data_IF_682689368152
#
_entry.id   IF_682689368152
#
_cell.length_a   1.000
_cell.length_b   1.000
_cell.length_c   1.000
_cell.angle_alpha   90.00
_cell.angle_beta   90.00
_cell.angle_gamma   90.00
#
_symmetry.space_group_name_H-M   'P 1'
#
loop_
_entity.id
_entity.type
_entity.pdbx_description
1 polymer ?
#
# COMPACT_ATOMS: atom_id res chain seq x y z
N UNK A 1 5.69 19.37 -20.49
CA UNK A 1 4.81 17.97 -20.52
C UNK A 1 3.34 18.24 -19.72
N UNK A 2 2.52 18.14 -20.36
CA UNK A 2 1.30 17.87 -20.36
C UNK A 2 0.86 17.13 -18.71
N UNK A 3 0.11 17.63 -18.12
CA UNK A 3 -0.33 17.14 -16.73
C UNK A 3 -1.39 15.80 -17.17
N UNK A 4 -0.73 14.47 -16.50
CA UNK A 4 -1.42 13.64 -16.80
C UNK A 4 -2.70 13.57 -15.88
N UNK A 5 -4.31 13.12 -16.48
CA UNK A 5 -5.29 13.28 -15.78
C UNK A 5 -5.23 11.88 -14.85
N UNK A 6 -5.82 11.93 -13.54
CA UNK A 6 -6.14 11.05 -12.72
C UNK A 6 -7.78 10.99 -12.35
N UNK A 7 -8.21 9.63 -12.09
CA UNK A 7 -9.54 9.25 -11.32
C UNK A 7 -9.15 8.50 -10.12
N UNK A 8 -9.71 9.27 -9.34
CA UNK A 8 -9.65 8.58 -7.89
C UNK A 8 -11.25 7.89 -7.42
N UNK A 9 -10.87 6.48 -7.62
CA UNK A 9 -11.93 5.74 -6.69
C UNK A 9 -12.04 5.26 -5.46
N UNK A 10 -12.84 5.75 -4.69
CA UNK A 10 -12.65 5.78 -3.29
C UNK A 10 -12.56 6.85 -2.54
N UNK A 11 -12.48 7.88 -3.37
CA UNK A 11 -11.93 9.09 -2.77
C UNK A 11 -12.36 9.84 -1.42
N UNK A 12 -13.33 9.04 -0.91
CA UNK A 12 -13.77 9.64 0.71
C UNK A 12 -13.65 8.95 2.03
N UNK A 13 -12.86 7.55 1.31
CA UNK A 13 -12.09 6.71 2.47
C UNK A 13 -10.98 7.62 3.35
N UNK A 14 -10.32 6.58 3.95
CA UNK A 14 -9.13 7.39 4.77
C UNK A 14 -7.93 7.38 3.87
N UNK A 15 -7.54 6.54 3.36
CA UNK A 15 -6.91 6.32 1.93
C UNK A 15 -7.16 7.70 0.92
N UNK A 16 -8.20 7.54 0.74
CA UNK A 16 -8.51 8.34 -0.66
C UNK A 16 -8.70 9.53 -0.65
N UNK A 17 -8.71 10.16 0.47
CA UNK A 17 -8.88 11.48 1.05
C UNK A 17 -7.36 11.79 1.05
N UNK A 18 -6.12 11.13 1.58
CA UNK A 18 -4.96 11.50 1.83
C UNK A 18 -4.26 11.32 0.13
N UNK A 19 -4.43 10.85 -0.45
CA UNK A 19 -4.22 10.72 -1.77
C UNK A 19 -4.78 11.77 -2.85
N UNK A 20 -6.16 12.37 -2.42
CA UNK A 20 -6.55 13.45 -3.07
C UNK A 20 -5.35 14.86 -2.61
N UNK A 21 -5.21 14.38 -0.94
CA UNK A 21 -4.06 15.86 -0.39
C UNK A 21 -3.20 16.08 -1.28
N UNK A 22 -2.65 14.46 -1.53
CA UNK A 22 -1.08 14.62 -2.01
C UNK A 22 -1.42 15.20 -3.72
N UNK A 23 -1.79 14.62 -4.46
CA UNK A 23 -2.12 14.71 -6.02
C UNK A 23 -2.62 16.20 -6.06
N UNK A 24 -3.28 16.65 -5.29
CA UNK A 24 -3.89 18.28 -5.53
C UNK A 24 -2.80 18.82 -5.29
N UNK A 25 -1.32 19.08 -4.69
CA UNK A 25 -0.48 19.71 -4.72
C UNK A 25 0.47 19.07 -5.87
N UNK A 26 0.16 18.17 -6.45
CA UNK A 26 1.45 17.16 -7.26
C UNK A 26 1.78 18.12 -8.80
N UNK A 27 2.47 18.28 -9.26
CA UNK A 27 2.90 19.17 -10.23
C UNK A 27 2.45 19.00 -11.87
N UNK A 28 2.41 17.01 -11.78
CA UNK A 28 2.50 17.16 -12.78
C UNK A 28 1.10 16.04 -13.28
N UNK A 29 0.03 16.20 -12.11
CA UNK A 29 -0.83 14.91 -11.81
C UNK A 29 -2.10 15.94 -11.87
N UNK A 30 -2.93 16.17 -12.65
CA UNK A 30 -4.55 16.59 -12.34
C UNK A 30 -5.96 15.35 -12.23
N UNK A 31 -6.66 15.81 -11.29
CA UNK A 31 -7.36 15.32 -10.36
C UNK A 31 -8.55 15.42 -10.96
N UNK A 32 -9.02 14.62 -12.31
CA UNK A 32 -10.17 14.99 -13.50
C UNK A 32 -11.21 14.54 -12.36
N UNK A 33 -11.42 13.37 -11.84
CA UNK A 33 -12.51 12.79 -11.04
C UNK A 33 -12.21 11.93 -10.26
N UNK A 34 -13.45 12.67 -9.21
CA UNK A 34 -13.53 11.92 -7.66
C UNK A 34 -14.41 11.19 -7.70
N UNK A 35 -14.19 9.91 -7.26
CA UNK A 35 -15.04 8.66 -7.43
C UNK A 35 -16.07 8.46 -6.02
N UNK A 36 -17.54 8.40 -5.53
CA UNK A 36 -18.09 7.54 -4.72
C UNK A 36 -18.98 7.10 -4.66
N UNK A 37 -19.82 6.54 -3.91
CA UNK A 37 -20.95 6.17 -3.97
C UNK A 37 -22.27 7.03 -2.90
N UNK A 38 -21.94 6.62 -1.94
CA UNK A 38 -22.76 7.90 -0.96
C UNK A 38 -22.61 9.58 -0.87
N UNK A 39 -21.56 9.32 -1.65
CA UNK A 39 -20.94 10.82 -1.27
C UNK A 39 -21.50 11.92 -2.81
N UNK A 40 -21.82 11.33 -3.72
CA UNK A 40 -21.91 12.12 -5.08
C UNK A 40 -22.33 13.48 -4.77
N UNK A 41 -22.06 14.22 -5.97
CA UNK A 41 -22.69 15.56 -5.43
C UNK A 41 -21.63 16.44 -4.18
N UNK A 42 -21.13 16.13 -3.49
CA UNK A 42 -20.94 16.51 -2.64
C UNK A 42 -18.97 16.87 -2.54
N UNK A 43 -18.67 17.83 -2.47
CA UNK A 43 -17.27 18.20 -2.18
C UNK A 43 -16.14 17.67 -1.28
N UNK A 44 -15.48 17.67 -1.63
CA UNK A 44 -13.86 16.35 -0.96
C UNK A 44 -13.95 16.91 0.85
N UNK A 45 -13.76 18.53 0.61
CA UNK A 45 -13.89 19.48 1.76
C UNK A 45 -14.87 19.18 2.49
N UNK A 46 -15.98 18.41 2.53
CA UNK A 46 -16.77 18.03 3.10
C UNK A 46 -16.36 17.02 3.95
N UNK A 47 -14.83 15.98 4.00
CA UNK A 47 -14.61 14.91 4.48
C UNK A 47 -12.93 15.53 4.97
N UNK A 48 -12.40 16.66 4.45
CA UNK A 48 -11.39 17.16 5.02
C UNK A 48 -11.36 18.49 4.68
N UNK A 49 -11.72 19.36 5.56
CA UNK A 49 -10.94 20.96 5.24
C UNK A 49 -9.77 21.88 5.04
N UNK A 50 -8.96 20.42 5.17
CA UNK A 50 -7.62 20.99 4.73
C UNK A 50 -7.34 20.88 3.41
N UNK A 51 -8.13 20.87 2.58
CA UNK A 51 -7.95 20.39 1.33
C UNK A 51 -8.43 21.76 0.46
N UNK A 52 -7.53 22.83 0.35
CA UNK A 52 -7.90 23.91 -0.03
C UNK A 52 -8.01 24.23 -1.63
N UNK A 53 -7.73 23.57 -2.73
CA UNK A 53 -7.91 23.30 -4.20
C UNK A 53 -9.52 23.58 -4.34
N UNK A 54 -9.68 24.62 -4.59
CA UNK A 54 -10.92 25.02 -5.46
C UNK A 54 -10.94 23.92 -6.73
N UNK A 55 -9.98 23.84 -7.13
CA UNK A 55 -10.30 23.27 -8.81
C UNK A 55 -10.33 21.93 -8.43
N UNK A 56 -10.42 21.24 -7.83
CA UNK A 56 -10.69 19.48 -7.64
C UNK A 56 -12.38 19.65 -7.62
N UNK A 57 -12.74 18.42 -8.55
CA UNK A 57 -14.32 18.47 -9.00
C UNK A 57 -15.28 17.91 -7.90
N UNK A 58 -16.79 18.17 -7.91
CA UNK A 58 -16.85 17.38 -7.24
C UNK A 58 -16.78 15.94 -7.48
N UNK A 59 -17.65 14.95 -6.37
CA UNK A 59 -17.50 13.47 -6.34
C UNK A 59 -19.00 12.94 -6.95
N UNK A 60 -18.60 12.15 -7.94
CA UNK A 60 -19.44 11.48 -8.73
C UNK A 60 -19.62 10.19 -8.68
N UNK A 61 -20.79 9.36 -9.62
CA UNK A 61 -20.65 7.88 -9.44
C UNK A 61 -19.97 7.45 -10.61
N UNK A 62 -19.05 6.30 -10.03
CA UNK A 62 -18.27 5.46 -11.17
C UNK A 62 -18.80 5.30 -12.73
N UNK A 63 -17.83 5.42 -13.44
CA UNK A 63 -18.22 5.53 -15.05
C UNK A 63 -16.92 4.91 -15.88
N UNK A 64 -17.70 3.97 -16.46
CA UNK A 64 -16.30 3.27 -17.38
C UNK A 64 -16.06 4.21 -18.77
N UNK A 65 -16.98 4.79 -19.14
CA UNK A 65 -16.66 6.00 -20.10
C UNK A 65 -15.53 7.25 -19.53
N UNK A 66 -15.50 7.49 -17.76
CA UNK A 66 -14.48 8.30 -17.12
C UNK A 66 -12.89 7.81 -18.10
N UNK A 67 -12.77 6.73 -18.44
CA UNK A 67 -11.18 5.96 -18.54
C UNK A 67 -10.81 6.39 -20.12
N UNK A 68 -11.54 6.89 -20.92
CA UNK A 68 -11.57 7.55 -21.89
C UNK A 68 -10.63 8.77 -21.81
N UNK A 69 -10.99 9.32 -20.65
CA UNK A 69 -10.58 10.49 -20.34
C UNK A 69 -9.21 10.81 -19.15
N UNK A 70 -8.38 9.97 -18.95
CA UNK A 70 -7.96 9.94 -18.17
C UNK A 70 -6.30 8.98 -17.89
N UNK A 71 -5.66 9.03 -17.19
CA UNK A 71 -4.25 8.59 -17.85
C UNK A 71 -3.47 7.37 -16.84
N UNK A 72 -4.05 7.93 -15.44
CA UNK A 72 -4.38 7.30 -14.11
C UNK A 72 -5.06 7.02 -13.36
N UNK A 73 -5.77 5.63 -13.02
CA UNK A 73 -6.75 5.27 -12.01
C UNK A 73 -6.10 5.01 -10.93
N UNK A 74 -6.70 4.89 -9.82
CA UNK A 74 -6.24 4.98 -8.41
C UNK A 74 -7.60 4.45 -7.82
N UNK A 75 -7.44 3.07 -7.21
CA UNK A 75 -8.43 2.21 -6.41
C UNK A 75 -7.96 2.23 -5.20
N UNK A 76 -9.20 3.04 -4.23
CA UNK A 76 -8.85 2.74 -2.51
C UNK A 76 -10.41 1.89 -2.67
N UNK A 77 -10.80 1.24 -2.86
CA UNK A 77 -12.03 0.19 -2.66
C UNK A 77 -11.90 -0.92 -1.84
N UNK A 78 -13.45 -1.68 -1.11
CA UNK A 78 -12.89 -2.66 -0.68
C UNK A 78 -12.45 -3.72 -1.70
N UNK A 79 -11.93 -4.76 -1.01
CA UNK A 79 -11.82 -6.30 -2.05
C UNK A 79 -12.74 -6.19 -3.34
N UNK A 80 -12.31 -6.57 -4.38
CA UNK A 80 -13.31 -7.34 -5.80
C UNK A 80 -13.86 -6.05 -6.58
N UNK A 81 -13.56 -4.75 -5.84
CA UNK A 81 -14.12 -3.60 -6.57
C UNK A 81 -13.08 -3.17 -8.09
N UNK A 82 -11.94 -3.02 -7.31
CA UNK A 82 -10.73 -2.78 -8.19
C UNK A 82 -10.44 -3.99 -9.44
N UNK A 83 -11.11 -5.19 -9.65
CA UNK A 83 -10.88 -6.32 -9.93
C UNK A 83 -12.26 -5.55 -11.27
N UNK A 84 -12.77 -5.17 -11.02
CA UNK A 84 -14.29 -4.85 -12.16
C UNK A 84 -13.85 -3.58 -12.74
N UNK A 85 -13.25 -2.28 -11.80
CA UNK A 85 -12.36 -1.28 -12.68
C UNK A 85 -11.54 -1.91 -13.54
N UNK A 86 -10.79 -2.83 -13.12
CA UNK A 86 -9.45 -3.31 -14.70
C UNK A 86 -10.05 -4.45 -15.35
N UNK A 87 -10.66 -5.01 -15.44
CA UNK A 87 -11.74 -5.37 -16.41
C UNK A 87 -12.04 -4.12 -17.86
N UNK A 88 -12.38 -3.11 -17.37
CA UNK A 88 -12.54 -2.07 -18.41
C UNK A 88 -10.92 -0.70 -18.83
N UNK A 89 -10.42 -0.96 -18.11
CA UNK A 89 -9.11 -0.56 -18.73
C UNK A 89 -9.31 -0.48 -20.37
N UNK A 90 -8.60 0.41 -20.72
CA UNK A 90 -7.87 0.75 -22.23
C UNK A 90 -6.35 0.94 -22.17
N UNK A 91 -5.51 0.65 -23.14
CA UNK A 91 -4.56 0.27 -23.44
C UNK A 91 -3.56 1.66 -22.48
N UNK A 92 -4.08 2.99 -22.44
CA UNK A 92 -3.33 3.64 -22.37
C UNK A 92 -3.40 3.90 -20.89
N UNK A 93 -4.57 3.22 -20.01
CA UNK A 93 -4.95 3.63 -18.24
C UNK A 93 -4.08 2.95 -17.83
N UNK A 94 -3.44 3.07 -17.00
CA UNK A 94 -2.30 2.43 -15.46
C UNK A 94 -3.63 2.57 -14.25
N UNK A 95 -3.55 1.35 -13.62
CA UNK A 95 -4.35 1.31 -12.52
C UNK A 95 -3.02 1.32 -11.74
N UNK A 96 -3.20 2.24 -10.31
CA UNK A 96 -2.62 2.07 -9.11
C UNK A 96 -3.65 0.96 -8.10
N UNK A 97 -3.18 -0.08 -7.44
CA UNK A 97 -4.24 -0.18 -6.71
C UNK A 97 -3.97 -0.32 -5.14
N UNK A 98 -4.70 0.23 -4.19
CA UNK A 98 -4.09 0.88 -3.07
C UNK A 98 -4.80 -0.75 -2.32
N UNK A 99 -6.27 -0.96 -2.89
CA UNK A 99 -6.57 -2.46 -2.15
C UNK A 99 -5.52 -3.27 -2.46
N UNK A 100 -6.57 -4.83 -2.00
CA UNK A 100 -5.59 -6.05 -1.62
C UNK A 100 -5.93 -6.61 -3.25
N UNK A 101 -6.99 -6.16 -4.12
CA UNK A 101 -7.06 -6.96 -5.80
C UNK A 101 -6.11 -7.53 -6.18
N UNK A 102 -4.70 -6.89 -6.44
CA UNK A 102 -3.54 -7.52 -7.63
C UNK A 102 -2.30 -7.98 -6.11
N UNK A 103 -2.21 -7.86 -5.29
CA UNK A 103 -1.33 -8.33 -4.33
C UNK A 103 -0.43 -9.90 -4.36
N UNK A 104 -1.24 -10.33 -4.61
CA UNK A 104 -1.02 -11.63 -4.80
C UNK A 104 -0.90 -12.35 -6.15
N UNK A 105 -0.17 -12.96 -6.49
CA UNK A 105 -0.07 -13.34 -7.84
C UNK A 105 -0.60 -14.57 -8.13
N UNK A 106 -1.02 -15.46 -7.04
CA UNK A 106 -1.60 -16.48 -7.12
C UNK A 106 -3.31 -16.49 -6.75
N UNK A 107 -4.03 -16.63 -8.04
CA UNK A 107 -5.62 -16.37 -7.34
C UNK A 107 -6.28 -17.42 -6.41
N UNK A 108 -5.58 -18.60 -6.07
CA UNK A 108 -5.96 -19.28 -4.89
C UNK A 108 -5.69 -18.96 -3.55
N UNK A 109 -4.13 -18.21 -3.98
CA UNK A 109 -3.86 -17.38 -2.28
C UNK A 109 -4.79 -16.66 -1.96
N UNK A 110 -5.10 -15.79 -3.15
CA UNK A 110 -6.71 -14.94 -3.04
C UNK A 110 -8.09 -15.76 -2.56
N UNK A 111 -8.03 -16.49 -2.92
CA UNK A 111 -9.22 -17.21 -2.45
C UNK A 111 -9.02 -17.75 -0.77
N UNK A 112 -8.03 -18.11 -0.70
CA UNK A 112 -7.66 -19.05 0.52
C UNK A 112 -7.90 -17.72 1.92
N UNK A 113 -6.60 -16.79 1.23
CA UNK A 113 -6.86 -15.68 2.25
C UNK A 113 -8.07 -14.59 2.42
N UNK A 114 -8.56 -14.17 1.09
CA UNK A 114 -9.58 -12.86 1.17
C UNK A 114 -10.98 -13.36 1.15
N UNK A 115 -10.98 -15.05 0.76
CA UNK A 115 -11.86 -16.09 1.14
C UNK A 115 -12.93 -15.16 0.02
N UNK A 116 -13.21 -14.82 -1.02
CA UNK A 116 -13.21 -14.34 -2.64
C UNK A 116 -12.56 -14.98 -3.88
N UNK A 117 -13.46 -15.32 -4.36
CA UNK A 117 -12.70 -15.85 -5.59
C UNK A 117 -12.68 -14.41 -6.71
N UNK A 118 -11.48 -14.42 -7.18
CA UNK A 118 -11.01 -13.24 -7.89
C UNK A 118 -11.26 -13.18 -9.52
N UNK A 119 -11.72 -11.88 -9.78
CA UNK A 119 -12.92 -12.09 -10.83
C UNK A 119 -12.20 -11.73 -11.75
N UNK A 120 -11.03 -11.35 -12.19
CA UNK A 120 -9.75 -10.72 -12.87
C UNK A 120 -8.69 -11.29 -13.10
N UNK A 121 -8.74 -12.67 -12.93
CA UNK A 121 -7.15 -13.76 -12.77
C UNK A 121 -6.67 -13.06 -14.22
N UNK A 122 -6.94 -13.00 -15.36
CA UNK A 122 -6.26 -12.45 -16.55
C UNK A 122 -5.75 -11.30 -16.41
N UNK A 123 -6.03 -10.31 -15.79
CA UNK A 123 -5.22 -9.06 -15.26
C UNK A 123 -4.00 -9.14 -14.37
N UNK A 124 -4.09 -10.43 -13.53
CA UNK A 124 -2.88 -10.70 -12.83
C UNK A 124 -1.57 -10.38 -13.47
N UNK A 125 -1.17 -11.62 -14.14
CA UNK A 125 0.05 -11.37 -15.35
C UNK A 125 0.25 -9.79 -15.98
N UNK A 126 -0.82 -8.75 -15.87
CA UNK A 126 -0.10 -7.26 -16.37
C UNK A 126 -0.17 -6.36 -15.15
N UNK A 127 0.01 -7.22 -13.84
CA UNK A 127 0.23 -6.60 -12.42
C UNK A 127 1.20 -6.86 -12.04
N UNK A 128 1.98 -5.73 -10.97
CA UNK A 128 3.28 -5.60 -10.11
C UNK A 128 3.11 -5.42 -8.83
N UNK A 129 3.48 -6.14 -8.09
CA UNK A 129 3.57 -5.96 -6.55
C UNK A 129 4.76 -4.85 -6.37
N UNK A 130 4.68 -3.57 -5.83
CA UNK A 130 5.34 -2.57 -6.22
C UNK A 130 5.70 -1.70 -4.57
N UNK A 131 6.95 -2.17 -3.86
CA UNK A 131 7.42 -1.13 -3.10
C UNK A 131 8.11 -0.24 -3.76
N UNK A 132 8.32 1.07 -3.99
CA UNK A 132 9.41 1.29 -4.76
C UNK A 132 10.50 1.45 -3.90
N UNK A 133 10.73 2.01 -2.97
CA UNK A 133 12.02 1.45 -2.03
C UNK A 133 12.65 0.18 -2.41
N UNK A 134 12.03 -0.82 -2.68
CA UNK A 134 12.87 -1.87 -2.76
C UNK A 134 13.12 -2.72 -4.07
N UNK A 135 12.48 -1.82 -5.22
CA UNK A 135 12.19 -2.15 -6.65
C UNK A 135 12.86 -1.37 -7.74
N UNK A 136 13.44 -2.17 -8.46
CA UNK A 136 14.33 -1.81 -9.44
C UNK A 136 13.59 -1.86 -10.78
N UNK A 137 12.38 -2.22 -11.51
CA UNK A 137 11.52 -2.96 -12.13
C UNK A 137 10.77 -1.62 -13.12
N UNK A 138 11.07 -2.22 -14.20
CA UNK A 138 10.76 -1.40 -15.78
C UNK A 138 9.29 -1.41 -15.09
N UNK A 139 8.46 0.00 -15.16
CA UNK A 139 7.48 -0.15 -15.21
C UNK A 139 6.47 -0.17 -16.05
N UNK A 140 6.70 0.14 -17.10
CA UNK A 140 6.71 0.08 -18.59
C UNK A 140 6.23 -1.26 -19.35
N UNK A 141 6.37 -2.70 -18.50
CA UNK A 141 5.34 -3.32 -18.87
C UNK A 141 4.34 -3.93 -18.01
N UNK A 142 3.84 -3.18 -17.38
CA UNK A 142 2.76 -3.61 -16.55
C UNK A 142 1.75 -2.26 -16.46
N UNK A 143 0.44 -2.87 -16.64
CA UNK A 143 -0.42 -2.16 -16.39
C UNK A 143 -1.31 -1.78 -15.01
N UNK A 144 -0.84 -2.52 -14.38
CA UNK A 144 -1.48 -2.60 -12.94
C UNK A 144 -0.93 -2.38 -11.53
N UNK A 145 -0.14 -1.68 -10.95
CA UNK A 145 0.67 -1.70 -9.71
C UNK A 145 -0.42 -1.46 -8.32
N UNK A 146 0.20 -3.00 -8.09
CA UNK A 146 -0.35 -2.93 -6.85
C UNK A 146 0.40 -2.82 -5.93
N UNK A 147 -0.02 -1.82 -4.68
CA UNK A 147 0.31 -1.18 -3.55
C UNK A 147 0.37 -2.04 -2.16
N UNK A 148 1.85 -2.24 -2.00
CA UNK A 148 1.63 -2.92 -0.50
C UNK A 148 0.55 -2.41 0.34
N UNK A 149 0.25 -3.71 1.45
CA UNK A 149 -0.34 -3.68 2.68
C UNK A 149 0.10 -2.59 3.76
N UNK A 150 -0.36 -1.92 4.58
CA UNK A 150 0.56 -1.60 5.82
C UNK A 150 1.32 -2.14 6.19
N UNK A 151 1.15 -3.54 7.06
CA UNK A 151 2.29 -3.98 7.67
C UNK A 151 3.00 -4.66 6.70
N UNK A 152 2.35 -5.23 5.41
CA UNK A 152 3.86 -5.86 4.46
C UNK A 152 4.85 -4.78 4.16
N UNK A 153 4.16 -2.84 4.17
CA UNK A 153 5.43 -1.53 4.14
C UNK A 153 6.36 -1.83 5.23
N UNK A 154 5.60 -2.09 6.60
CA UNK A 154 6.31 -1.72 7.29
C UNK A 154 7.67 -3.05 7.91
N UNK A 155 7.15 -4.00 7.35
CA UNK A 155 7.86 -5.09 7.17
C UNK A 155 8.95 -5.55 6.48
N UNK A 156 8.41 -5.34 5.33
CA UNK A 156 9.57 -5.77 3.65
C UNK A 156 10.50 -4.88 3.88
N UNK A 157 10.43 -3.35 4.15
CA UNK A 157 11.31 -2.22 4.10
C UNK A 157 12.86 -2.77 5.20
N UNK A 158 12.64 -2.98 6.35
CA UNK A 158 13.80 -3.39 6.86
C UNK A 158 14.33 -4.92 6.62
N UNK A 159 13.31 -6.23 5.99
CA UNK A 159 13.36 -7.07 6.55
C UNK A 159 14.31 -7.47 4.64
N UNK A 160 13.74 -7.21 3.76
CA UNK A 160 14.28 -7.10 2.26
C UNK A 160 15.72 -7.15 2.01
N UNK A 161 16.08 -5.88 2.69
CA UNK A 161 18.13 -5.40 2.77
C UNK A 161 18.63 -6.66 3.45
N UNK A 162 18.11 -6.82 4.33
CA UNK A 162 19.20 -7.87 5.34
C UNK A 162 18.68 -9.35 4.79
N UNK A 163 17.80 -9.81 4.08
CA UNK A 163 17.79 -10.87 4.08
C UNK A 163 18.30 -11.03 1.92
N UNK A 164 18.28 -10.21 1.48
CA UNK A 164 19.01 -10.12 0.04
C UNK A 164 20.44 -9.57 0.35
N UNK A 165 21.19 -9.38 1.02
CA UNK A 165 22.17 -9.10 1.83
C UNK A 165 23.05 -10.31 2.42
N UNK A 166 21.92 -11.29 2.84
CA UNK A 166 22.69 -12.57 3.33
C UNK A 166 23.03 -12.32 5.14
N UNK A 167 22.92 -11.37 5.36
CA UNK A 167 22.41 -10.69 7.02
C UNK A 167 22.06 -11.62 8.35
N UNK A 168 20.71 -12.29 7.94
CA UNK A 168 19.66 -12.65 8.65
C UNK A 168 20.09 -14.35 7.78
N UNK A 169 19.25 -14.91 8.87
CA UNK A 169 18.71 -16.45 8.96
C UNK A 169 17.45 -15.85 8.54
N UNK A 170 16.96 -17.23 7.65
CA UNK A 170 15.71 -17.36 7.04
C UNK A 170 14.42 -17.99 8.08
N UNK A 171 14.78 -18.21 9.29
CA UNK A 171 14.05 -18.62 10.03
C UNK A 171 14.04 -18.16 11.62
N UNK A 172 13.06 -18.25 11.87
CA UNK A 172 13.28 -17.72 13.54
C UNK A 172 12.85 -16.34 13.25
N UNK A 173 11.99 -16.18 12.53
CA UNK A 173 11.85 -14.47 12.79
C UNK A 173 10.85 -14.30 13.28
N UNK A 174 10.40 -13.59 14.36
CA UNK A 174 9.31 -13.10 14.70
C UNK A 174 8.83 -11.59 14.91
N UNK A 175 7.67 -11.00 14.30
CA UNK A 175 7.39 -9.90 13.68
C UNK A 175 5.81 -9.55 14.71
N UNK A 176 6.38 -8.59 15.67
CA UNK A 176 4.99 -8.43 16.31
C UNK A 176 4.70 -6.33 15.97
N UNK A 177 3.55 -6.43 15.72
CA UNK A 177 3.22 -5.27 14.90
C UNK A 177 2.01 -4.50 15.80
N UNK A 178 2.00 -3.17 15.96
CA UNK A 178 1.21 -2.13 16.90
C UNK A 178 0.98 -1.38 15.74
N UNK A 179 -0.49 -1.75 15.76
CA UNK A 179 -1.62 -0.59 14.99
C UNK A 179 -2.18 0.01 15.39
N UNK A 180 -2.42 1.50 15.21
CA UNK A 180 -3.84 2.61 15.38
C UNK A 180 -5.05 2.17 14.63
N UNK A 181 -6.27 2.23 14.82
CA UNK A 181 -7.32 1.43 14.79
C UNK A 181 -7.64 2.28 13.39
N UNK A 182 -7.10 3.48 12.69
CA UNK A 182 -7.40 3.94 11.47
C UNK A 182 -7.18 3.20 10.11
N UNK A 183 -6.67 2.04 10.65
CA UNK A 183 -5.83 1.21 9.42
C UNK A 183 -7.12 0.45 9.42
N UNK A 184 -8.09 -0.19 10.12
CA UNK A 184 -9.10 -0.59 10.19
C UNK A 184 -10.42 -0.14 9.15
N UNK A 185 -10.33 1.37 8.57
CA UNK A 185 -11.20 1.92 7.90
C UNK A 185 -12.32 2.81 8.79
N UNK A 186 -12.97 3.56 7.69
CA UNK A 186 -14.13 4.66 8.63
C UNK A 186 -15.50 3.75 8.86
N UNK A 187 -15.89 2.69 8.40
CA UNK A 187 -16.81 1.90 9.11
C UNK A 187 -16.42 0.75 10.27
N UNK A 188 -15.22 0.98 10.69
CA UNK A 188 -15.13 0.51 12.06
C UNK A 188 -15.08 1.53 13.23
N UNK A 189 -15.33 2.48 12.89
CA UNK A 189 -15.68 3.69 14.15
C UNK A 189 -16.69 3.44 14.83
N UNK A 190 -17.64 3.28 14.36
CA UNK A 190 -19.21 2.91 14.57
C UNK A 190 -18.86 1.74 15.49
N UNK A 191 -18.37 0.66 15.17
CA UNK A 191 -18.28 -0.73 15.77
C UNK A 191 -17.02 0.09 17.42
N UNK A 192 -16.29 0.83 17.17
CA UNK A 192 -15.49 1.19 18.35
C UNK A 192 -15.75 2.36 19.08
N UNK A 193 -17.37 2.60 19.22
CA UNK A 193 -18.03 3.84 20.08
C UNK A 193 -17.33 3.56 21.44
N UNK A 194 -17.38 2.40 21.77
CA UNK A 194 -16.26 1.70 23.28
C UNK A 194 -15.27 2.73 23.83
N UNK A 195 -15.74 2.81 24.74
CA UNK A 195 -14.74 3.57 25.51
C UNK A 195 -13.39 3.00 26.25
N UNK A 196 -13.57 1.51 26.03
CA UNK A 196 -12.81 0.56 25.87
C UNK A 196 -11.54 0.40 25.05
N UNK A 197 -12.33 0.95 23.84
CA UNK A 197 -10.85 0.77 22.87
C UNK A 197 -9.67 2.07 23.10
N UNK A 198 -9.81 2.88 23.97
CA UNK A 198 -8.96 3.87 24.13
C UNK A 198 -8.13 3.12 25.33
N UNK A 199 -8.29 2.22 26.06
CA UNK A 199 -7.62 1.72 27.09
C UNK A 199 -7.37 0.40 26.81
N UNK A 200 -7.42 -0.04 25.69
CA UNK A 200 -7.32 -1.80 25.56
C UNK A 200 -5.81 -2.20 24.22
N UNK A 201 -5.15 -3.12 24.60
CA UNK A 201 -4.02 -3.31 23.35
C UNK A 201 -4.73 -4.96 23.32
N UNK A 202 -4.65 -5.38 22.20
CA UNK A 202 -5.26 -6.49 21.77
C UNK A 202 -4.55 -7.23 20.69
N UNK A 203 -4.14 -8.29 20.65
CA UNK A 203 -3.92 -9.28 19.23
C UNK A 203 -4.60 -9.87 18.37
N UNK A 204 -4.72 -9.68 17.23
CA UNK A 204 -5.85 -10.04 16.32
C UNK A 204 -5.13 -10.71 15.22
N UNK A 205 -5.75 -12.05 14.29
CA UNK A 205 -5.81 -12.34 13.45
C UNK A 205 -4.68 -13.09 14.08
N UNK A 206 -4.00 -13.97 14.28
CA UNK A 206 -2.99 -14.29 14.82
C UNK A 206 -3.16 -15.57 13.69
N UNK A 207 -1.86 -15.82 13.24
CA UNK A 207 -1.70 -17.09 12.46
C UNK A 207 -2.50 -17.00 11.00
N UNK A 208 -3.56 -15.95 11.03
CA UNK A 208 -4.68 -15.86 9.81
C UNK A 208 -4.94 -14.49 9.49
N UNK A 209 -3.86 -13.44 10.09
CA UNK A 209 -3.66 -12.49 8.85
C UNK A 209 -3.29 -12.24 7.77
N UNK A 210 -4.47 -11.97 6.70
CA UNK A 210 -4.33 -11.88 5.22
C UNK A 210 -2.91 -10.94 5.03
N UNK A 211 -2.03 -10.61 5.46
CA UNK A 211 -1.16 -10.01 5.08
C UNK A 211 -0.11 -11.02 5.40
N UNK A 212 0.05 -12.24 5.84
CA UNK A 212 0.91 -13.13 6.31
C UNK A 212 1.02 -13.47 4.65
N UNK A 213 0.34 -13.75 4.01
CA UNK A 213 0.11 -14.38 2.58
C UNK A 213 1.23 -13.26 1.25
N UNK A 214 0.94 -11.90 1.31
CA UNK A 214 1.36 -11.03 1.18
C UNK A 214 3.17 -10.94 1.67
N UNK A 215 3.52 -11.01 2.90
CA UNK A 215 4.76 -10.91 3.41
C UNK A 215 5.56 -11.89 3.42
N UNK A 216 4.74 -13.25 3.18
CA UNK A 216 5.47 -14.53 2.71
C UNK A 216 6.28 -14.31 1.38
N UNK A 217 5.01 -13.91 0.16
CA UNK A 217 5.10 -14.00 -1.33
C UNK A 217 6.47 -12.86 -1.51
N UNK A 218 6.78 -11.79 -0.99
CA UNK A 218 7.57 -11.04 -1.33
C UNK A 218 9.13 -11.18 -0.65
N UNK A 219 9.14 -11.97 0.64
CA UNK A 219 10.09 -12.26 1.70
C UNK A 219 10.50 -13.46 0.45
N UNK A 220 9.98 -14.40 -0.21
CA UNK A 220 10.35 -15.57 -0.68
C UNK A 220 11.08 -15.06 -2.25
N UNK A 221 11.17 -13.92 -2.39
CA UNK A 221 11.50 -13.56 -4.08
C UNK A 221 12.96 -13.40 -4.07
N UNK A 222 13.30 -13.00 -2.82
CA UNK A 222 14.67 -12.67 -2.07
C UNK A 222 15.75 -13.73 -1.34
N UNK A 223 15.24 -15.01 -1.55
CA UNK A 223 15.79 -16.55 -1.25
C UNK A 223 15.59 -17.79 -1.93
N UNK A 224 16.29 -18.33 -1.68
CA UNK A 224 15.94 -20.27 -2.78
C UNK A 224 15.18 -20.69 -1.31
N UNK A 225 15.26 -20.44 -0.25
CA UNK A 225 14.53 -21.09 1.09
C UNK A 225 13.28 -20.11 1.77
N UNK A 226 12.21 -21.28 1.61
CA UNK A 226 11.21 -20.41 2.17
C UNK A 226 11.48 -19.57 3.37
N UNK A 227 11.05 -18.75 3.35
CA UNK A 227 11.09 -17.98 5.31
C UNK A 227 9.71 -18.17 5.92
N UNK A 228 10.56 -18.59 6.90
CA UNK A 228 9.64 -18.76 8.08
C UNK A 228 9.30 -17.66 8.98
N UNK A 229 8.13 -17.01 9.54
CA UNK A 229 8.59 -16.38 10.30
C UNK A 229 6.98 -16.42 11.09
N UNK A 230 6.81 -15.72 12.31
CA UNK A 230 5.40 -15.46 13.37
C UNK A 230 5.28 -14.26 13.03
N UNK A 231 3.75 -13.75 12.66
CA UNK A 231 3.53 -12.59 12.29
C UNK A 231 2.25 -12.25 13.46
N UNK A 232 2.17 -11.41 14.82
CA UNK A 232 1.44 -10.60 15.09
C UNK A 232 0.99 -9.56 15.54
N UNK A 233 -0.37 -8.99 14.61
CA UNK A 233 -0.40 -7.52 14.65
C UNK A 233 -1.14 -7.36 15.68
N UNK A 234 -1.27 -6.49 16.02
CA UNK A 234 -1.86 -5.64 17.43
C UNK A 234 -3.02 -4.63 16.96
N UNK A 235 -4.00 -3.91 17.71
CA UNK A 235 -4.80 -3.12 17.52
C UNK A 235 -4.38 -2.46 19.25
N UNK A 236 -3.99 -1.35 19.01
CA UNK A 236 -3.64 -0.18 19.90
C UNK A 236 -4.18 1.31 19.98
N UNK A 237 -4.36 1.59 21.14
CA UNK A 237 -5.38 2.81 21.65
C UNK A 237 -4.54 4.12 20.76
N UNK A 238 -3.84 3.61 19.56
CA UNK A 238 -3.83 4.97 18.49
C UNK A 238 -4.66 5.09 17.49
N UNK A 239 -4.52 6.43 17.40
CA UNK A 239 -5.38 6.80 16.07
C UNK A 239 -4.23 6.65 14.65
N UNK A 240 -3.50 6.87 14.76
CA UNK A 240 -2.84 6.38 13.11
C UNK A 240 -1.31 6.25 13.52
N UNK A 241 -0.38 4.85 12.76
CA UNK A 241 1.11 4.53 12.73
C UNK A 241 0.29 3.07 13.06
N UNK A 242 1.83 2.71 12.60
CA UNK A 242 2.26 1.19 12.63
C UNK A 242 3.93 1.45 13.17
N UNK A 243 3.77 0.49 14.43
CA UNK A 243 5.14 0.05 15.04
C UNK A 243 5.84 -1.35 15.01
N UNK A 244 6.59 -2.19 14.02
CA UNK A 244 7.10 -3.26 13.87
C UNK A 244 8.29 -3.49 14.65
N UNK A 245 7.86 -4.38 15.47
CA UNK A 245 9.70 -4.79 16.06
C UNK A 245 9.79 -6.18 15.92
N UNK A 246 10.27 -6.46 15.46
CA UNK A 246 10.96 -7.81 14.43
C UNK A 246 12.12 -8.32 15.13
N UNK A 247 12.22 -9.46 15.70
CA UNK A 247 13.18 -10.16 16.55
C UNK A 247 14.04 -11.02 15.30
N UNK A 248 15.11 -11.21 15.16
CA UNK A 248 15.52 -11.95 13.84
C UNK A 248 17.56 -12.74 14.32
N UNK A 249 17.62 -13.57 13.97
CA UNK A 249 18.71 -14.04 13.96
C UNK A 249 19.90 -13.69 13.02
N UNK A 250 21.46 -13.17 13.74
CA UNK A 250 22.24 -12.93 12.35
C UNK A 250 22.82 -13.93 12.16
N UNK A 251 23.14 -14.31 10.50
CA UNK A 251 24.20 -15.27 10.07
C UNK A 251 25.51 -15.02 10.75
N UNK A 252 26.53 -15.90 10.57
CA UNK A 252 27.71 -15.82 11.38
C UNK A 252 28.44 -14.81 10.12
N UNK A 253 29.15 -14.07 11.42
CA UNK A 253 30.13 -13.29 11.36
C UNK A 253 29.62 -12.21 10.69
N UNK A 254 28.59 -11.76 10.98
CA UNK A 254 28.02 -10.73 11.14
C UNK A 254 28.00 -9.68 12.55
N UNK A 255 27.88 -8.39 12.32
CA UNK A 255 28.05 -7.85 13.43
C UNK A 255 26.88 -6.54 13.11
N UNK A 256 26.38 -5.66 13.96
CA UNK A 256 25.59 -4.32 14.20
C UNK A 256 26.43 -3.27 12.81
N UNK A 257 27.38 -2.99 13.36
CA UNK A 257 28.30 -1.86 12.16
C UNK A 257 27.94 -2.38 10.63
N UNK A 258 28.08 -4.05 10.33
CA UNK A 258 27.95 -4.10 8.92
C UNK A 258 26.20 -4.17 8.40
N UNK A 259 25.21 -4.68 9.66
CA UNK A 259 23.96 -4.19 9.19
C UNK A 259 23.61 -2.94 9.07
N UNK A 260 23.84 -2.03 9.86
CA UNK A 260 24.31 -0.64 9.73
C UNK A 260 24.30 0.27 8.30
N UNK A 261 25.28 -0.26 7.85
CA UNK A 261 26.37 0.42 6.41
C UNK A 261 25.42 -0.37 5.73
N UNK A 262 24.88 -1.62 5.22
CA UNK A 262 24.12 -2.03 4.14
C UNK A 262 22.52 -1.41 4.50
N UNK A 263 21.99 -1.45 5.58
CA UNK A 263 20.86 -0.82 5.89
C UNK A 263 20.97 1.06 5.03
N UNK A 264 21.72 1.46 5.75
CA UNK A 264 22.11 2.53 5.46
C UNK A 264 22.77 3.25 4.11
N UNK A 265 23.22 2.12 3.29
CA UNK A 265 23.22 2.31 1.96
C UNK A 265 22.23 1.94 0.93
N UNK A 266 21.53 0.73 1.53
CA UNK A 266 19.97 0.63 0.63
C UNK A 266 18.92 1.64 0.84
N UNK A 267 18.90 2.80 1.78
CA UNK A 267 17.89 3.65 2.51
C UNK A 267 18.49 4.87 2.00
N UNK A 268 20.18 5.10 1.62
CA UNK A 268 20.36 6.16 0.45
C UNK A 268 20.42 6.42 -0.93
N UNK A 269 20.05 4.89 -1.33
CA UNK A 269 19.97 4.36 -2.70
C UNK A 269 18.39 5.50 -3.06
N UNK A 270 17.74 4.50 -2.06
CA UNK A 270 16.28 5.17 -2.34
C UNK A 270 15.97 6.45 -2.26
N UNK A 271 16.88 7.38 -1.26
CA UNK A 271 16.96 9.34 -1.56
C UNK A 271 17.30 9.71 -2.72
N UNK A 272 17.99 9.11 -3.08
CA UNK A 272 18.69 9.55 -4.02
C UNK A 272 18.57 9.25 -6.02
N UNK A 273 17.18 8.49 -5.81
CA UNK A 273 16.56 8.15 -7.08
C UNK A 273 15.65 9.42 -7.72
N UNK A 274 16.60 10.10 -8.12
CA UNK A 274 15.96 11.01 -9.23
C UNK A 274 15.53 11.20 -10.76
N UNK A 275 14.60 9.93 -11.12
CA UNK A 275 15.09 9.62 -11.84
C UNK A 275 13.50 10.33 -12.85
N UNK A 276 13.12 10.47 -13.74
CA UNK A 276 12.31 10.89 -14.82
C UNK A 276 11.54 10.08 -15.30
N UNK A 277 11.53 8.75 -15.01
CA UNK A 277 10.51 7.76 -14.92
C UNK A 277 9.36 7.53 -13.68
N UNK A 278 9.97 8.58 -12.96
CA UNK A 278 9.45 8.74 -11.25
C UNK A 278 8.38 9.41 -10.77
N UNK A 279 7.53 10.06 -11.97
CA UNK A 279 6.49 10.90 -11.54
C UNK A 279 5.73 9.83 -10.82
N UNK A 280 5.05 8.42 -11.18
CA UNK A 280 4.22 7.69 -11.11
C UNK A 280 4.95 7.03 -9.66
N UNK A 281 6.34 6.73 -9.53
CA UNK A 281 7.00 6.15 -8.37
C UNK A 281 6.97 7.62 -7.44
N UNK A 282 7.19 8.51 -7.46
CA UNK A 282 7.80 9.57 -6.47
C UNK A 282 6.07 10.26 -6.14
N UNK A 283 4.46 9.65 -6.76
CA UNK A 283 3.59 9.19 -6.36
C UNK A 283 3.45 7.94 -5.73
N UNK A 284 3.87 7.44 -5.96
CA UNK A 284 3.78 5.89 -4.90
C UNK A 284 4.38 6.14 -3.55
N UNK A 285 5.75 6.66 -3.86
CA UNK A 285 6.27 7.21 -2.51
C UNK A 285 5.54 7.99 -1.33
N UNK A 286 4.88 8.83 -1.80
CA UNK A 286 4.16 9.25 -1.33
C UNK A 286 2.67 9.12 -0.67
N UNK A 287 2.45 8.36 -1.95
CA UNK A 287 1.36 7.46 -1.02
C UNK A 287 1.39 6.45 -0.08
N UNK A 288 3.06 5.86 -0.40
CA UNK A 288 3.49 4.84 0.68
C UNK A 288 3.45 5.63 2.40
N UNK A 289 4.29 6.71 1.82
CA UNK A 289 4.46 7.87 3.34
C UNK A 289 3.46 8.69 3.62
N UNK A 290 2.25 8.71 3.07
CA UNK A 290 0.79 8.86 3.60
C UNK A 290 0.05 7.53 4.31
N UNK A 291 0.77 6.63 4.42
CA UNK A 291 0.40 5.55 5.06
C UNK A 291 1.20 5.55 6.62
N UNK A 292 1.62 6.19 6.69
CA UNK A 292 2.61 6.90 7.98
C UNK A 292 3.49 6.04 8.53
N UNK A 293 5.39 6.38 7.69
CA UNK A 293 6.21 5.47 8.42
C UNK A 293 6.71 7.01 9.03
N UNK A 294 6.92 7.30 10.29
CA UNK A 294 7.88 8.08 10.80
C UNK A 294 8.99 7.09 11.15
N UNK A 295 9.72 6.97 10.54
CA UNK A 295 11.58 6.72 10.97
C UNK A 295 11.89 7.56 12.12
N UNK A 296 11.87 7.09 13.34
CA UNK A 296 13.02 7.67 14.30
C UNK A 296 13.83 7.09 14.34
N UNK A 297 14.70 7.15 13.95
CA UNK A 297 16.21 6.73 13.88
C UNK A 297 16.46 6.79 15.46
N UNK A 298 16.23 5.85 16.18
CA UNK A 298 16.97 5.68 17.54
C UNK A 298 18.78 6.53 18.06
#
# INVERSE_FOLDING_TARGET
MSRLNALIAGSTGYIGIQLVKLLSKHKHINIKYLCGNSSVGKNITFYDKSIKNKKIPKIVKFNNKFLKYVDLVFTALPNGEAQKISNSLLTKNILIDLSADFRLSNPYEYLKWYKKKHKAKQNIKNSIYLLPELSKFKLNNYQIISCPGCYPTSILLPLVPLIKNKLIKNNNIIIDSKSGYSGAGRGVHKKFKDKNLYESLSAYGVSFHRHNSEISQELNLYTKKNIKFTFTPHLTPMYRGILSTIYIDLNKNINQNKIEKNFGNEMKEVASADSPASVAEKSLRDIALAQHFEFKSL
#
